data_IF_216146568692
#
_entry.id   IF_216146568692
#
_cell.length_a   1.000
_cell.length_b   1.000
_cell.length_c   1.000
_cell.angle_alpha   90.00
_cell.angle_beta   90.00
_cell.angle_gamma   90.00
#
_symmetry.space_group_name_H-M   'P 1'
#
loop_
_entity.id
_entity.type
_entity.pdbx_description
1 polymer ?
#
# COMPACT_ATOMS: atom_id res chain seq x y z
N UNK A 1 27.93 -14.72 -7.72
CA UNK A 1 26.91 -14.06 -6.70
C UNK A 1 26.32 -14.98 -6.21
N UNK A 2 27.15 -14.90 -4.18
CA UNK A 2 26.64 -16.23 -3.50
C UNK A 2 25.37 -16.04 -2.79
N UNK A 3 24.28 -16.66 -2.57
CA UNK A 3 23.08 -16.29 -1.97
C UNK A 3 23.61 -16.22 -0.29
N UNK A 4 22.14 -15.41 0.52
CA UNK A 4 22.18 -15.14 1.38
C UNK A 4 22.62 -16.24 2.40
N UNK A 5 23.47 -15.82 3.50
CA UNK A 5 23.89 -16.91 4.30
C UNK A 5 22.76 -17.40 5.21
N UNK A 6 22.81 -18.52 5.57
CA UNK A 6 22.05 -19.15 6.31
C UNK A 6 22.01 -18.77 7.90
N UNK A 7 20.79 -18.58 8.48
CA UNK A 7 20.57 -18.17 9.78
C UNK A 7 21.06 -18.93 10.69
N UNK A 8 21.08 -18.89 11.89
CA UNK A 8 21.28 -20.15 12.93
C UNK A 8 19.74 -20.56 13.34
N UNK A 9 20.24 -22.16 13.12
CA UNK A 9 18.86 -22.79 13.77
C UNK A 9 18.11 -23.06 12.46
N UNK A 10 18.94 -23.39 11.10
CA UNK A 10 17.93 -23.30 9.56
C UNK A 10 16.55 -22.41 9.38
N UNK A 11 17.14 -21.44 9.73
CA UNK A 11 15.67 -20.00 9.23
C UNK A 11 16.67 -19.45 8.41
N UNK A 12 15.89 -18.87 7.40
CA UNK A 12 15.76 -18.25 6.27
C UNK A 12 15.31 -16.66 6.35
N UNK A 13 15.71 -15.64 5.89
CA UNK A 13 15.61 -14.36 5.36
C UNK A 13 15.35 -13.90 4.23
N UNK A 14 13.59 -13.26 4.31
CA UNK A 14 13.41 -13.22 2.78
C UNK A 14 12.79 -11.60 2.57
N UNK A 15 14.00 -11.19 2.29
CA UNK A 15 13.28 -9.49 1.49
C UNK A 15 12.21 -9.55 0.58
N UNK A 16 11.39 -8.70 0.79
CA UNK A 16 10.56 -8.65 0.01
C UNK A 16 10.18 -7.01 -0.08
N UNK A 17 10.55 -6.15 -1.64
CA UNK A 17 10.35 -5.28 -1.78
C UNK A 17 8.90 -5.04 -2.50
N UNK A 18 8.24 -3.99 -2.04
CA UNK A 18 6.84 -3.90 -2.57
C UNK A 18 5.98 -4.99 -3.49
N UNK A 19 6.20 -5.93 -2.09
CA UNK A 19 5.61 -7.43 -2.54
C UNK A 19 6.00 -8.15 -3.57
N UNK A 20 7.13 -8.29 -3.61
CA UNK A 20 8.17 -8.97 -4.63
C UNK A 20 7.23 -9.40 -5.63
N UNK A 21 6.27 -8.47 -6.23
CA UNK A 21 5.45 -8.64 -7.20
C UNK A 21 5.27 -7.96 -8.89
N UNK A 22 5.10 -8.84 -9.94
CA UNK A 22 5.15 -8.44 -11.00
C UNK A 22 3.97 -7.58 -10.99
N UNK A 23 4.26 -5.84 -11.24
CA UNK A 23 2.86 -4.63 -11.14
C UNK A 23 1.63 -4.76 -12.46
N UNK A 24 2.36 -5.03 -12.87
CA UNK A 24 1.39 -5.05 -14.47
C UNK A 24 0.82 -6.22 -14.83
N UNK A 25 1.13 -7.11 -13.43
CA UNK A 25 -0.08 -8.58 -13.57
C UNK A 25 -0.46 -8.28 -12.39
N UNK A 26 0.03 -7.62 -11.17
CA UNK A 26 -0.34 -8.06 -10.09
C UNK A 26 -1.96 -6.95 -9.85
N UNK A 27 -1.53 -5.75 -10.06
CA UNK A 27 -2.57 -4.49 -10.16
C UNK A 27 -3.63 -4.76 -10.98
N UNK A 28 -3.42 -5.36 -12.50
CA UNK A 28 -5.10 -5.76 -13.18
C UNK A 28 -5.82 -6.50 -12.00
N UNK A 29 -4.85 -7.76 -11.41
CA UNK A 29 -5.81 -8.62 -10.80
C UNK A 29 -6.18 -8.09 -9.69
N UNK A 30 -5.49 -7.12 -8.72
CA UNK A 30 -6.46 -6.56 -7.74
C UNK A 30 -7.36 -5.57 -8.15
N UNK A 31 -7.50 -4.89 -9.13
CA UNK A 31 -8.54 -4.41 -9.89
C UNK A 31 -10.14 -5.13 -9.99
N UNK A 32 -9.42 -5.92 -10.90
CA UNK A 32 -10.66 -7.18 -10.65
C UNK A 32 -11.66 -7.92 -9.25
N UNK A 33 -10.35 -8.40 -8.64
CA UNK A 33 -11.24 -8.38 -7.16
C UNK A 33 -11.74 -7.53 -6.58
N UNK A 34 -11.36 -6.02 -6.45
CA UNK A 34 -11.91 -5.02 -6.19
C UNK A 34 -13.01 -4.83 -6.79
N UNK A 35 -13.45 -5.18 -8.60
CA UNK A 35 -14.59 -4.92 -9.27
C UNK A 35 -15.94 -5.81 -8.45
N UNK A 36 -15.04 -7.20 -8.12
CA UNK A 36 -16.22 -8.29 -7.87
C UNK A 36 -16.25 -8.78 -6.59
N UNK A 37 -15.86 -7.07 -5.92
CA UNK A 37 -16.66 -7.20 -4.19
C UNK A 37 -15.47 -8.24 -3.25
N UNK A 38 -14.36 -8.37 -3.79
CA UNK A 38 -13.88 -9.69 -2.74
C UNK A 38 -12.33 -8.41 -2.52
N UNK A 39 -12.17 -7.51 -3.05
CA UNK A 39 -11.16 -6.69 -2.28
C UNK A 39 -11.64 -5.28 -2.22
N UNK A 40 -12.59 -5.29 -1.19
CA UNK A 40 -13.13 -3.82 -0.65
C UNK A 40 -11.83 -2.81 -0.21
N UNK A 41 -10.69 -2.23 -0.88
CA UNK A 41 -9.66 -1.42 -0.48
C UNK A 41 -10.02 0.03 -0.30
N UNK A 42 -11.27 0.31 -0.66
CA UNK A 42 -11.84 2.04 -0.75
C UNK A 42 -12.34 1.66 0.79
N UNK A 43 -11.80 0.68 1.62
CA UNK A 43 -12.66 1.18 3.29
C UNK A 43 -11.33 1.80 4.02
N UNK A 44 -10.50 1.59 3.33
CA UNK A 44 -8.66 2.38 3.86
C UNK A 44 -8.61 3.23 3.91
N UNK A 45 -9.45 4.01 2.69
CA UNK A 45 -9.00 5.43 2.16
C UNK A 45 -10.12 6.34 3.08
N UNK A 46 -9.65 7.14 2.69
CA UNK A 46 -9.50 8.68 3.36
C UNK A 46 -9.27 9.70 2.67
N UNK A 47 -10.48 10.48 2.03
CA UNK A 47 -10.31 11.78 0.81
C UNK A 47 -10.24 12.97 1.71
N UNK A 48 -9.46 14.17 1.24
CA UNK A 48 -8.89 14.89 1.69
C UNK A 48 -8.29 15.82 0.47
N UNK A 49 -8.89 17.42 0.76
CA UNK A 49 -8.82 18.26 -0.54
C UNK A 49 -6.76 18.32 -0.15
N UNK A 50 -6.30 18.66 -1.34
CA UNK A 50 -4.73 18.74 -1.40
C UNK A 50 -4.33 20.27 -0.17
N UNK A 51 -5.32 21.17 -0.29
CA UNK A 51 -4.87 22.44 0.28
C UNK A 51 -4.96 21.92 2.49
N UNK A 52 -5.42 20.50 2.15
CA UNK A 52 -5.15 20.39 3.74
C UNK A 52 -4.09 18.93 4.14
N UNK A 53 -3.15 18.47 3.10
CA UNK A 53 -1.71 18.19 3.16
C UNK A 53 -1.36 17.53 4.35
N UNK A 54 -0.78 19.41 5.13
CA UNK A 54 -0.44 18.72 6.52
C UNK A 54 -1.00 18.15 7.58
N UNK A 55 -2.33 18.15 7.74
CA UNK A 55 -3.47 17.32 8.42
C UNK A 55 -3.58 16.07 7.94
N UNK A 56 -3.66 15.63 6.51
CA UNK A 56 -4.03 14.69 5.84
C UNK A 56 -2.27 13.57 6.51
N UNK A 57 -1.05 14.11 6.46
CA UNK A 57 0.33 13.61 6.85
C UNK A 57 -0.33 13.37 8.32
N UNK A 58 -0.85 14.54 9.46
CA UNK A 58 -0.59 14.46 10.84
C UNK A 58 -1.68 13.02 10.85
N UNK A 59 -2.96 12.96 10.11
CA UNK A 59 -3.79 11.87 10.52
C UNK A 59 -3.35 10.38 10.20
N UNK A 60 -2.30 10.45 9.06
CA UNK A 60 -1.96 9.19 8.48
C UNK A 60 -0.94 8.67 9.65
N UNK A 61 -0.05 9.86 10.59
CA UNK A 61 0.77 9.26 11.43
C UNK A 61 0.56 8.74 12.58
N UNK A 62 -0.67 9.57 12.98
CA UNK A 62 -1.51 9.07 14.44
C UNK A 62 -2.44 7.76 14.16
N UNK A 63 -2.67 7.35 12.86
CA UNK A 63 -3.30 6.25 12.98
C UNK A 63 -5.03 6.79 12.34
N UNK A 64 -5.33 8.14 12.46
CA UNK A 64 -6.99 8.45 12.14
C UNK A 64 -7.17 8.49 10.39
N UNK A 65 -5.99 8.25 9.61
CA UNK A 65 -5.88 7.91 8.26
C UNK A 65 -5.48 6.69 8.25
N UNK A 66 -5.89 5.23 7.21
CA UNK A 66 -4.69 4.41 7.62
C UNK A 66 -4.53 4.55 5.83
N UNK A 67 -5.36 5.01 4.63
CA UNK A 67 -4.35 5.79 3.93
C UNK A 67 -5.45 7.04 3.03
N UNK A 68 -4.72 7.97 2.97
CA UNK A 68 -5.04 9.46 2.94
C UNK A 68 -4.75 9.38 1.11
N UNK A 69 -6.14 10.05 0.71
CA UNK A 69 -6.04 10.11 -0.89
C UNK A 69 -6.22 11.46 -1.28
N UNK A 70 -5.12 12.46 -1.57
CA UNK A 70 -5.75 13.86 -1.55
C UNK A 70 -5.89 13.61 -3.41
N UNK A 71 -7.09 14.89 -3.81
CA UNK A 71 -8.06 14.95 -4.30
C UNK A 71 -6.97 16.79 -5.16
N UNK A 72 -7.09 16.72 -6.28
CA UNK A 72 -5.92 17.41 -6.72
C UNK A 72 -6.54 18.46 -7.74
N UNK A 73 -7.91 18.11 -8.13
CA UNK A 73 -8.69 19.01 -8.61
C UNK A 73 -8.72 20.25 -8.59
N UNK A 74 -8.58 21.25 -9.14
CA UNK A 74 -8.62 22.87 -8.88
C UNK A 74 -10.50 22.95 -8.84
N UNK A 75 -10.64 23.63 -7.72
CA UNK A 75 -12.22 24.29 -7.44
C UNK A 75 -12.05 26.10 -7.96
#
# INVERSE_FOLDING_TARGET
MNGPHPLPGDRRAVSVIQGDAVPQEFIPRLIDLHRRGLFPFERLERHCEFRQISRAIADARCGRAVKPVLHIAES
#
